data_IF_996917659843
#
_entry.id   IF_996917659843
#
_cell.length_a   1.000
_cell.length_b   1.000
_cell.length_c   1.000
_cell.angle_alpha   90.00
_cell.angle_beta   90.00
_cell.angle_gamma   90.00
#
_symmetry.space_group_name_H-M   'P 1'
#
loop_
_entity.id
_entity.type
_entity.pdbx_description
1 polymer ?
#
# COMPACT_ATOMS: atom_id res chain seq x y z
N UNK A 1 -3.50 -17.05 8.45
CA UNK A 1 -2.60 -16.91 9.54
C UNK A 1 -3.21 -16.92 11.08
N UNK A 2 -2.69 -17.57 11.62
CA UNK A 2 -3.04 -17.61 13.22
C UNK A 2 -2.85 -17.14 14.14
N UNK A 3 -1.71 -16.64 14.34
CA UNK A 3 -0.88 -15.78 15.75
C UNK A 3 0.21 -15.30 15.26
N UNK A 4 0.38 -14.20 16.05
CA UNK A 4 1.30 -12.98 16.12
C UNK A 4 2.49 -13.02 17.23
N UNK A 5 1.65 -14.31 18.04
CA UNK A 5 2.80 -14.81 19.24
C UNK A 5 2.22 -15.86 19.70
N UNK A 6 3.39 -16.86 20.11
CA UNK A 6 3.36 -18.40 20.84
C UNK A 6 2.83 -18.15 22.42
N UNK A 7 3.88 -18.83 23.26
CA UNK A 7 3.82 -18.52 24.58
C UNK A 7 4.79 -16.72 25.36
N UNK A 8 5.91 -16.88 24.12
CA UNK A 8 6.88 -16.20 24.61
C UNK A 8 5.75 -14.86 24.35
N UNK A 9 5.90 -13.52 24.94
CA UNK A 9 4.87 -12.42 24.99
C UNK A 9 5.73 -11.62 24.09
N UNK A 10 5.28 -10.77 23.29
CA UNK A 10 5.48 -9.47 22.13
C UNK A 10 4.96 -8.19 22.32
N UNK A 11 3.51 -8.78 23.45
CA UNK A 11 3.47 -7.74 24.31
C UNK A 11 2.70 -7.98 25.44
N UNK A 12 2.74 -7.15 26.47
CA UNK A 12 1.97 -7.67 27.85
C UNK A 12 0.97 -8.00 27.86
N UNK A 13 0.00 -7.87 27.05
CA UNK A 13 -1.36 -8.69 27.19
C UNK A 13 -1.66 -9.50 25.83
N UNK A 14 -0.32 -9.83 25.24
CA UNK A 14 -0.76 -10.85 24.03
C UNK A 14 -1.02 -11.99 24.36
N UNK A 15 -1.81 -12.77 23.51
CA UNK A 15 -2.42 -14.43 23.72
C UNK A 15 -0.79 -15.61 24.21
N UNK A 16 0.18 -14.81 24.56
CA UNK A 16 1.08 -15.98 24.96
C UNK A 16 0.38 -16.14 26.41
N UNK A 17 -0.55 -15.37 27.06
CA UNK A 17 -0.96 -15.34 28.49
C UNK A 17 -2.02 -16.55 28.10
N UNK A 18 -3.02 -16.99 26.91
CA UNK A 18 -3.95 -17.70 26.68
C UNK A 18 -3.23 -19.20 25.94
N UNK A 19 -2.26 -18.90 25.42
CA UNK A 19 -1.47 -19.97 25.19
C UNK A 19 -1.69 -21.29 25.32
N UNK A 20 -1.31 -21.90 26.76
CA UNK A 20 -1.81 -23.19 27.30
C UNK A 20 -2.70 -24.07 27.33
N UNK A 21 -3.87 -22.72 27.03
CA UNK A 21 -4.86 -23.25 27.20
C UNK A 21 -5.93 -23.40 25.45
N UNK A 22 -5.55 -22.56 24.88
CA UNK A 22 -6.19 -22.07 24.31
C UNK A 22 -5.70 -22.47 22.59
N UNK A 23 -4.42 -22.65 22.09
CA UNK A 23 -3.83 -22.79 21.25
C UNK A 23 -4.12 -23.69 20.52
N UNK A 24 -4.46 -25.16 20.63
CA UNK A 24 -5.00 -26.32 19.78
C UNK A 24 -6.14 -25.73 19.66
N UNK A 25 -7.35 -25.37 20.46
CA UNK A 25 -8.60 -25.00 19.80
C UNK A 25 -9.03 -23.58 18.95
N UNK A 26 -7.85 -22.78 19.46
CA UNK A 26 -8.15 -21.73 18.23
C UNK A 26 -7.58 -22.00 16.61
N UNK A 27 -6.88 -22.97 16.58
CA UNK A 27 -6.37 -23.32 15.61
C UNK A 27 -7.19 -24.40 14.71
N UNK A 28 -7.42 -25.15 15.69
CA UNK A 28 -8.51 -26.30 15.01
C UNK A 28 -9.94 -25.66 14.18
N UNK A 29 -10.68 -24.94 15.25
CA UNK A 29 -11.54 -24.10 15.30
C UNK A 29 -11.66 -23.50 13.66
N UNK A 30 -10.20 -22.81 13.63
CA UNK A 30 -9.92 -21.90 12.03
C UNK A 30 -9.82 -23.07 10.99
N UNK A 31 -9.30 -23.87 11.61
CA UNK A 31 -8.95 -24.73 9.97
C UNK A 31 -10.45 -25.44 9.73
N UNK A 32 -11.07 -25.81 11.04
CA UNK A 32 -12.43 -26.67 10.72
C UNK A 32 -13.37 -25.56 9.76
N UNK A 33 -13.63 -24.41 10.28
CA UNK A 33 -14.75 -23.49 9.79
C UNK A 33 -13.93 -23.42 7.92
N UNK A 34 -12.80 -23.38 7.97
CA UNK A 34 -12.14 -22.70 6.78
C UNK A 34 -11.31 -23.39 5.76
N UNK A 35 -11.59 -24.57 5.81
CA UNK A 35 -11.15 -25.76 4.93
C UNK A 35 -11.24 -25.91 3.88
N UNK A 36 -12.46 -25.91 3.62
CA UNK A 36 -13.02 -25.63 2.01
C UNK A 36 -13.38 -24.64 1.23
N UNK A 37 -12.54 -23.56 1.59
CA UNK A 37 -12.27 -22.22 1.31
C UNK A 37 -11.42 -22.64 -0.12
N UNK A 38 -11.79 -22.42 -1.46
CA UNK A 38 -10.61 -22.50 -2.06
C UNK A 38 -9.97 -21.13 -2.75
N UNK A 39 -9.86 -20.54 -2.39
CA UNK A 39 -8.77 -19.10 -2.05
C UNK A 39 -7.84 -19.26 -0.79
N UNK A 40 -7.90 -20.31 0.33
CA UNK A 40 -7.17 -20.55 0.84
C UNK A 40 -6.05 -21.47 -0.08
N UNK A 41 -4.78 -21.29 0.54
CA UNK A 41 -3.47 -22.10 -0.10
C UNK A 41 -2.89 -22.48 0.88
N UNK A 42 -2.58 -22.07 2.11
CA UNK A 42 -1.26 -22.34 3.39
C UNK A 42 -2.34 -21.94 4.12
N UNK A 43 -1.57 -22.42 5.50
CA UNK A 43 -1.72 -22.10 6.80
C UNK A 43 -0.68 -21.58 7.26
N UNK A 44 -0.47 -20.32 8.02
CA UNK A 44 0.71 -19.38 8.67
C UNK A 44 -0.14 -19.74 10.11
N UNK A 45 1.03 -20.48 10.50
CA UNK A 45 0.97 -20.67 12.19
C UNK A 45 1.78 -19.87 13.32
N UNK A 46 2.22 -18.80 12.83
CA UNK A 46 3.08 -17.44 13.07
C UNK A 46 3.80 -16.19 12.40
N UNK A 47 3.91 -15.65 13.15
CA UNK A 47 4.11 -14.33 12.50
C UNK A 47 5.82 -14.19 13.31
N UNK A 48 6.71 -13.50 12.77
CA UNK A 48 8.01 -13.08 13.75
C UNK A 48 8.09 -13.87 15.44
N UNK A 49 7.82 -14.90 15.22
CA UNK A 49 7.88 -15.40 16.64
C UNK A 49 9.39 -15.92 17.68
N UNK A 50 8.93 -14.78 18.90
CA UNK A 50 10.37 -14.90 19.74
C UNK A 50 10.96 -16.13 19.61
N UNK A 51 10.14 -17.25 19.77
CA UNK A 51 10.91 -18.81 19.99
C UNK A 51 11.24 -19.49 18.82
N UNK A 52 11.12 -18.69 17.82
CA UNK A 52 11.88 -19.28 16.38
C UNK A 52 13.56 -19.69 16.09
N UNK A 53 14.06 -19.16 17.26
CA UNK A 53 15.64 -19.49 17.21
C UNK A 53 15.81 -20.52 18.51
N UNK A 54 14.88 -21.02 19.18
CA UNK A 54 15.18 -22.08 20.37
C UNK A 54 14.16 -23.50 19.91
N UNK A 55 14.90 -24.66 20.62
CA UNK A 55 14.50 -25.60 20.29
C UNK A 55 13.62 -26.05 20.55
N UNK A 56 12.80 -25.77 21.75
CA UNK A 56 11.39 -25.63 22.07
C UNK A 56 10.42 -24.69 21.47
N UNK A 57 10.88 -23.83 20.31
CA UNK A 57 9.98 -23.46 19.35
C UNK A 57 10.06 -24.17 18.16
N UNK A 58 10.95 -25.21 17.94
CA UNK A 58 10.83 -25.60 16.70
C UNK A 58 10.37 -27.22 16.81
N UNK A 59 9.80 -27.40 18.37
CA UNK A 59 8.80 -28.66 19.06
C UNK A 59 7.17 -27.67 18.93
N UNK A 60 7.28 -26.64 19.00
CA UNK A 60 6.17 -26.12 19.30
C UNK A 60 5.61 -26.18 17.95
N UNK A 61 6.39 -25.60 17.12
CA UNK A 61 6.36 -25.57 15.14
C UNK A 61 5.52 -26.85 14.68
N UNK A 62 6.11 -27.93 15.06
CA UNK A 62 6.28 -29.42 15.01
C UNK A 62 5.05 -30.11 15.37
N UNK A 63 4.29 -29.35 16.51
CA UNK A 63 3.46 -29.79 16.88
C UNK A 63 2.19 -28.68 16.37
N UNK A 64 2.35 -27.87 15.68
CA UNK A 64 1.16 -27.07 15.10
C UNK A 64 1.06 -27.42 14.02
N UNK A 65 2.21 -27.41 12.83
CA UNK A 65 2.20 -28.19 11.69
C UNK A 65 1.58 -29.63 11.43
N UNK A 66 1.82 -30.84 12.66
CA UNK A 66 1.15 -32.12 12.86
C UNK A 66 -0.27 -32.12 13.02
N UNK A 67 -0.71 -30.86 13.69
CA UNK A 67 -2.38 -30.70 14.18
C UNK A 67 -2.89 -30.12 12.65
N UNK A 68 -2.41 -28.97 12.05
CA UNK A 68 -2.68 -28.56 10.69
C UNK A 68 -2.81 -29.99 9.65
N UNK A 69 -2.21 -30.71 9.81
CA UNK A 69 -1.74 -31.38 8.49
C UNK A 69 -3.41 -32.41 9.00
N UNK A 70 -3.39 -32.82 10.13
CA UNK A 70 -4.68 -33.95 10.50
C UNK A 70 -5.91 -33.48 10.43
N UNK A 71 -5.91 -32.26 10.90
CA UNK A 71 -7.53 -31.37 10.33
C UNK A 71 -7.38 -31.10 8.81
N UNK A 72 -6.44 -30.78 8.14
CA UNK A 72 -6.25 -30.52 6.55
C UNK A 72 -4.95 -30.87 5.67
N UNK A 73 -5.07 -32.31 4.94
CA UNK A 73 -3.89 -32.25 4.85
C UNK A 73 -3.56 -32.27 3.16
N UNK A 74 -4.87 -31.83 2.81
CA UNK A 74 -4.11 -30.42 1.65
C UNK A 74 -3.62 -29.56 1.10
N UNK A 75 -2.87 -28.76 2.28
CA UNK A 75 -2.81 -27.64 2.46
C UNK A 75 -1.35 -27.78 2.96
N UNK A 76 -0.61 -27.06 2.73
CA UNK A 76 1.22 -26.62 3.19
C UNK A 76 0.94 -25.41 4.64
N UNK A 77 1.80 -25.73 5.45
CA UNK A 77 2.14 -25.41 6.56
C UNK A 77 2.96 -24.05 6.62
N UNK A 78 3.27 -22.99 6.91
CA UNK A 78 4.13 -22.01 6.85
C UNK A 78 4.21 -20.97 7.98
N UNK A 79 5.57 -20.26 8.30
CA UNK A 79 5.48 -19.74 9.40
C UNK A 79 6.48 -18.22 8.60
N UNK A 80 6.22 -16.84 9.22
CA UNK A 80 6.96 -15.85 8.64
C UNK A 80 8.06 -15.92 9.95
N UNK A 81 9.32 -15.60 9.58
CA UNK A 81 10.55 -15.83 10.13
C UNK A 81 11.39 -14.54 9.93
N UNK A 82 11.82 -13.77 11.01
CA UNK A 82 12.40 -12.16 10.59
C UNK A 82 13.98 -12.80 11.07
N UNK A 83 13.98 -13.81 11.64
CA UNK A 83 15.61 -14.24 12.15
C UNK A 83 16.56 -15.58 11.35
N UNK A 84 16.73 -15.14 10.21
CA UNK A 84 17.09 -16.05 9.68
C UNK A 84 18.30 -17.35 10.00
N UNK A 85 19.32 -16.76 10.16
CA UNK A 85 20.19 -17.24 11.50
C UNK A 85 19.70 -18.15 12.21
N UNK A 86 18.98 -17.66 13.38
CA UNK A 86 18.79 -18.34 14.33
C UNK A 86 17.76 -19.58 14.00
N UNK A 87 16.71 -18.88 13.39
CA UNK A 87 15.95 -20.54 12.65
C UNK A 87 16.62 -21.35 12.23
N UNK A 88 17.56 -20.95 11.36
CA UNK A 88 18.70 -22.37 10.60
C UNK A 88 19.29 -22.77 11.63
N UNK A 89 19.81 -21.74 12.88
CA UNK A 89 20.75 -22.70 13.73
C UNK A 89 19.96 -23.73 14.39
N UNK A 90 18.72 -22.76 15.17
CA UNK A 90 17.48 -23.89 16.00
C UNK A 90 16.95 -24.99 14.82
N UNK A 91 16.89 -25.25 13.75
CA UNK A 91 16.66 -26.32 12.72
C UNK A 91 15.09 -25.97 12.31
N UNK A 92 14.42 -24.61 12.51
CA UNK A 92 12.99 -24.51 12.69
C UNK A 92 12.65 -24.27 11.16
N UNK A 93 13.24 -23.14 10.41
CA UNK A 93 13.48 -23.35 8.73
C UNK A 93 13.55 -24.84 8.41
N UNK A 94 14.17 -25.86 8.86
CA UNK A 94 14.34 -26.70 7.95
C UNK A 94 12.61 -28.02 8.15
N UNK A 95 12.40 -27.50 8.94
CA UNK A 95 10.63 -27.88 9.64
C UNK A 95 9.84 -27.47 9.01
N UNK A 96 9.25 -26.39 8.08
CA UNK A 96 8.66 -25.73 7.89
C UNK A 96 8.53 -26.16 6.48
N UNK A 97 7.02 -26.38 6.18
CA UNK A 97 6.72 -27.06 4.89
C UNK A 97 6.92 -25.88 3.25
N UNK A 98 7.08 -24.52 3.84
CA UNK A 98 7.06 -23.47 2.90
C UNK A 98 7.69 -22.52 3.85
N UNK A 99 9.39 -22.46 3.49
CA UNK A 99 10.13 -21.65 4.61
C UNK A 99 9.65 -20.07 4.40
N UNK A 100 9.12 -19.28 5.33
CA UNK A 100 8.83 -17.57 4.89
C UNK A 100 9.90 -16.85 5.38
N UNK A 101 10.37 -15.97 5.00
CA UNK A 101 11.38 -14.93 5.37
C UNK A 101 11.03 -13.74 5.10
N UNK A 102 10.89 -12.61 6.50
CA UNK A 102 9.91 -11.45 6.35
C UNK A 102 11.76 -10.94 6.45
N UNK A 103 11.35 -9.86 5.32
CA UNK A 103 12.36 -8.49 5.41
C UNK A 103 13.94 -9.06 4.90
N UNK A 104 14.11 -10.00 4.87
CA UNK A 104 15.94 -10.49 4.84
C UNK A 104 16.38 -11.05 3.28
N UNK A 105 15.42 -10.07 2.24
CA UNK A 105 15.58 -10.44 1.08
C UNK A 105 17.56 -10.51 0.87
N UNK A 106 18.36 -9.49 1.29
CA UNK A 106 19.61 -9.57 1.67
C UNK A 106 20.34 -10.85 2.01
N UNK A 107 19.64 -11.89 2.36
CA UNK A 107 20.40 -13.17 3.42
C UNK A 107 19.57 -14.09 2.40
N UNK A 108 18.47 -14.09 1.48
CA UNK A 108 18.18 -15.24 0.25
C UNK A 108 19.16 -15.92 -0.30
N UNK A 109 19.94 -15.59 -0.54
CA UNK A 109 20.57 -16.14 -1.65
C UNK A 109 21.86 -16.86 -0.65
N UNK A 110 21.75 -16.21 1.18
CA UNK A 110 22.50 -17.73 2.11
C UNK A 110 21.92 -18.70 2.25
N UNK A 111 20.49 -17.99 2.92
CA UNK A 111 19.75 -19.50 3.30
C UNK A 111 19.45 -20.15 2.50
N UNK A 112 19.59 -19.95 0.96
CA UNK A 112 19.02 -21.18 -0.04
C UNK A 112 19.93 -21.93 0.14
N UNK A 113 21.00 -21.49 0.44
CA UNK A 113 22.34 -22.63 0.27
C UNK A 113 22.57 -24.01 1.58
N UNK A 114 21.24 -23.69 2.41
CA UNK A 114 21.37 -24.16 3.59
C UNK A 114 19.93 -24.85 3.73
N UNK A 115 18.99 -24.50 3.44
CA UNK A 115 17.39 -24.55 2.98
C UNK A 115 17.16 -26.46 2.24
N UNK A 116 16.72 -27.18 2.80
CA UNK A 116 16.42 -28.62 1.99
C UNK A 116 14.95 -28.59 1.35
N UNK A 117 14.31 -27.30 1.59
CA UNK A 117 13.38 -27.08 0.78
C UNK A 117 13.51 -26.63 -0.51
N UNK A 118 14.58 -26.10 -0.58
CA UNK A 118 14.84 -25.99 -2.05
C UNK A 118 14.48 -24.54 -3.00
N UNK A 119 13.29 -23.93 -2.21
CA UNK A 119 13.00 -23.05 -2.51
C UNK A 119 12.80 -22.01 -1.09
N UNK A 120 11.86 -20.42 -1.26
CA UNK A 120 11.36 -19.54 0.01
C UNK A 120 10.19 -19.10 -0.46
N UNK A 121 9.28 -17.98 0.51
CA UNK A 121 8.37 -17.83 0.12
C UNK A 121 8.81 -15.68 0.89
N UNK A 122 8.90 -14.84 0.42
CA UNK A 122 8.67 -13.97 0.83
C UNK A 122 7.74 -13.56 1.91
N UNK A 123 7.46 -14.17 2.83
CA UNK A 123 6.01 -13.77 4.05
C UNK A 123 5.86 -12.84 4.24
N UNK A 124 6.81 -11.40 4.24
CA UNK A 124 6.45 -10.07 4.96
C UNK A 124 7.73 -9.22 3.96
N UNK A 125 7.47 -8.76 2.72
CA UNK A 125 8.68 -7.92 2.56
C UNK A 125 8.54 -6.20 2.13
N UNK A 126 9.44 -5.51 1.80
CA UNK A 126 9.24 -3.87 1.67
C UNK A 126 9.38 -3.17 2.77
N UNK A 127 8.14 -3.39 3.49
CA UNK A 127 7.90 -2.45 4.44
C UNK A 127 8.46 -0.83 4.03
N UNK A 128 8.37 -0.66 3.01
CA UNK A 128 8.34 0.62 2.20
C UNK A 128 7.32 2.04 2.47
N UNK A 129 8.07 3.03 3.27
CA UNK A 129 6.67 3.98 3.50
C UNK A 129 6.56 5.37 2.32
N UNK A 130 5.43 5.45 2.79
CA UNK A 130 4.85 6.59 1.76
C UNK A 130 3.64 7.45 2.13
N UNK A 131 3.46 8.47 1.85
CA UNK A 131 2.29 9.15 2.04
C UNK A 131 2.14 9.86 0.30
N UNK A 132 0.71 9.56 0.60
CA UNK A 132 -0.46 10.12 -1.02
C UNK A 132 -0.13 11.52 -1.15
N UNK A 133 0.74 11.96 -1.82
CA UNK A 133 0.50 13.63 -3.00
C UNK A 133 2.09 14.47 -2.02
N UNK A 134 2.75 13.75 -1.05
CA UNK A 134 3.87 14.38 -0.61
C UNK A 134 4.87 13.88 -1.13
N UNK A 135 5.87 14.86 -1.49
CA UNK A 135 7.10 14.73 -2.04
C UNK A 135 8.59 15.67 -1.50
N UNK A 136 9.44 15.03 -1.34
CA UNK A 136 10.48 15.54 -0.31
C UNK A 136 12.11 15.76 -1.08
N UNK A 137 12.60 16.60 -1.28
CA UNK A 137 13.57 16.69 -2.20
C UNK A 137 15.33 17.12 -1.03
N UNK A 138 15.85 16.90 -1.94
CA UNK A 138 15.83 15.58 -2.65
C UNK A 138 15.46 14.41 -2.20
N UNK A 139 15.55 13.81 -3.48
CA UNK A 139 14.76 11.96 -3.67
C UNK A 139 15.64 11.01 -3.00
N UNK A 140 16.04 10.99 -1.73
CA UNK A 140 17.15 10.40 -1.44
C UNK A 140 16.57 8.82 -0.65
N UNK A 141 17.65 7.12 -1.37
CA UNK A 141 17.10 6.24 -0.71
C UNK A 141 17.14 6.18 1.00
N UNK A 142 16.55 6.37 2.03
CA UNK A 142 16.88 5.91 3.24
C UNK A 142 16.04 5.26 3.89
N UNK A 143 16.55 4.65 5.03
CA UNK A 143 16.32 3.91 5.87
C UNK A 143 15.24 4.90 7.49
N UNK A 144 13.98 4.96 7.61
CA UNK A 144 13.90 5.50 9.11
C UNK A 144 13.89 6.83 8.92
N UNK A 145 13.97 7.42 7.72
CA UNK A 145 13.58 8.62 7.02
C UNK A 145 12.30 9.47 7.93
N UNK A 146 12.80 10.38 8.82
CA UNK A 146 11.42 11.09 9.39
C UNK A 146 11.90 12.59 8.53
N UNK A 147 10.43 13.43 8.64
CA UNK A 147 9.88 14.40 7.94
C UNK A 147 9.59 15.53 8.85
N UNK A 148 9.74 16.75 9.03
CA UNK A 148 8.49 17.69 10.41
C UNK A 148 7.21 17.79 10.40
N UNK A 149 6.80 17.13 9.29
CA UNK A 149 5.37 17.10 9.04
C UNK A 149 4.74 16.24 9.44
N UNK A 150 5.46 14.85 10.00
CA UNK A 150 5.21 13.97 10.46
C UNK A 150 4.29 12.88 8.47
N UNK A 151 5.03 13.30 7.66
CA UNK A 151 4.67 12.36 6.54
C UNK A 151 5.85 11.63 5.82
N UNK A 152 5.49 10.73 4.91
CA UNK A 152 6.88 9.99 4.15
C UNK A 152 6.75 10.63 2.67
N UNK A 153 7.78 10.18 2.13
CA UNK A 153 7.81 10.72 0.90
C UNK A 153 7.47 9.59 0.29
N UNK A 154 6.27 10.32 -1.11
CA UNK A 154 6.30 9.54 -1.95
C UNK A 154 7.02 9.04 -3.40
N UNK A 155 8.22 9.34 -3.30
CA UNK A 155 8.98 8.58 -4.36
C UNK A 155 9.11 7.14 -3.93
N UNK A 156 8.62 6.69 -3.24
CA UNK A 156 8.63 5.04 -2.45
C UNK A 156 10.27 5.02 -2.57
N UNK A 157 11.52 5.62 -2.05
CA UNK A 157 12.15 5.76 -1.59
C UNK A 157 13.24 5.65 -0.04
N UNK A 158 11.65 5.99 0.65
CA UNK A 158 11.74 5.81 2.32
C UNK A 158 11.41 4.85 2.62
N UNK A 159 12.17 3.68 3.50
CA UNK A 159 11.71 2.44 4.18
C UNK A 159 12.22 2.15 6.01
N UNK A 160 11.60 1.11 6.28
CA UNK A 160 11.75 0.86 7.50
C UNK A 160 13.33 0.30 7.73
N UNK A 161 14.40 0.77 9.17
CA UNK A 161 15.29 0.09 8.62
C UNK A 161 16.05 -1.67 8.58
N UNK A 162 14.63 -2.23 9.08
CA UNK A 162 14.57 -3.58 9.21
C UNK A 162 14.64 -4.36 7.96
N UNK A 163 14.21 -3.46 6.39
CA UNK A 163 13.43 -4.08 5.50
C UNK A 163 14.29 -3.28 4.14
N UNK A 164 13.27 -2.47 2.98
CA UNK A 164 13.84 -2.67 1.77
C UNK A 164 13.02 -1.96 0.96
N UNK A 165 13.83 -1.91 -0.61
CA UNK A 165 12.48 -1.43 -1.34
C UNK A 165 11.89 -2.13 -1.87
N UNK A 166 10.76 -2.12 -2.57
CA UNK A 166 10.02 -3.20 -3.62
C UNK A 166 11.51 -4.09 -4.29
N UNK A 167 12.07 -2.81 -4.92
CA UNK A 167 13.11 -2.81 -5.84
C UNK A 167 13.59 -4.15 -5.72
N UNK A 168 14.35 -4.29 -4.81
CA UNK A 168 15.37 -5.25 -4.33
C UNK A 168 14.35 -6.82 -3.95
N UNK A 169 13.17 -6.40 -3.65
CA UNK A 169 12.48 -8.07 -3.48
C UNK A 169 12.03 -8.65 -4.79
N UNK A 170 12.16 -7.33 -5.77
CA UNK A 170 11.71 -8.13 -7.17
C UNK A 170 13.05 -8.16 -8.23
N UNK A 171 13.91 -7.79 -7.91
CA UNK A 171 15.09 -8.32 -8.46
C UNK A 171 15.47 -10.06 -7.72
N UNK A 172 15.51 -10.32 -6.72
CA UNK A 172 15.53 -11.56 -6.20
C UNK A 172 14.20 -12.16 -6.61
N UNK A 173 13.08 -11.93 -6.98
CA UNK A 173 11.85 -13.45 -7.69
C UNK A 173 12.22 -12.99 -9.13
N UNK A 174 12.80 -12.06 -10.33
CA UNK A 174 12.79 -12.34 -11.28
C UNK A 174 14.07 -12.88 -11.67
N UNK A 175 15.38 -12.71 -10.95
CA UNK A 175 16.39 -13.39 -11.12
C UNK A 175 16.48 -14.93 -10.63
N UNK A 176 15.71 -14.91 -9.86
CA UNK A 176 15.75 -16.19 -9.04
C UNK A 176 14.71 -17.24 -9.13
N UNK A 177 14.03 -18.19 -9.76
CA UNK A 177 13.02 -19.31 -9.58
C UNK A 177 12.69 -19.64 -8.31
N UNK A 178 13.86 -19.99 -7.28
CA UNK A 178 13.44 -20.82 -6.14
C UNK A 178 12.79 -19.55 -4.76
N UNK A 179 12.82 -18.07 -5.52
CA UNK A 179 11.91 -17.52 -4.47
C UNK A 179 10.19 -17.70 -5.42
N UNK A 180 9.47 -18.14 -4.64
CA UNK A 180 8.60 -18.10 -4.55
C UNK A 180 7.38 -17.48 -5.35
N UNK A 181 7.14 -15.64 -4.68
CA UNK A 181 6.74 -14.95 -4.34
C UNK A 181 6.99 -14.26 -3.14
N UNK A 182 6.28 -13.03 -3.14
CA UNK A 182 6.10 -12.04 -1.51
C UNK A 182 4.44 -11.85 -1.17
N UNK A 183 4.39 -11.74 -0.43
CA UNK A 183 3.31 -10.77 0.47
C UNK A 183 3.92 -9.27 1.48
N UNK A 184 3.89 -8.46 0.62
CA UNK A 184 4.32 -6.66 0.68
C UNK A 184 3.25 -6.80 1.93
N UNK A 185 4.59 -5.79 2.76
CA UNK A 185 3.74 -5.04 4.02
C UNK A 185 3.93 -3.37 3.68
N UNK A 186 2.70 -3.23 3.52
CA UNK A 186 1.36 -3.72 3.30
C UNK A 186 0.62 -3.81 1.91
N UNK A 187 -0.58 -4.14 1.65
CA UNK A 187 -1.34 -3.51 0.62
C UNK A 187 -2.55 -2.70 1.08
N UNK A 188 -2.68 -2.22 2.17
CA UNK A 188 -3.24 -0.79 2.15
C UNK A 188 -3.09 -0.55 3.50
N UNK A 189 -2.66 0.71 3.80
CA UNK A 189 -2.53 1.30 5.19
C UNK A 189 -4.06 0.65 6.07
N UNK A 190 -3.69 0.96 7.66
CA UNK A 190 -4.13 0.52 8.65
C UNK A 190 -3.94 1.38 9.94
N UNK A 191 -5.28 1.35 11.09
CA UNK A 191 -4.83 1.87 12.10
C UNK A 191 -3.80 1.91 13.23
N UNK A 192 -2.97 2.51 14.12
CA UNK A 192 -1.67 1.96 14.63
C UNK A 192 -0.43 2.37 13.88
N UNK A 193 0.52 1.77 14.61
CA UNK A 193 1.80 1.32 13.54
C UNK A 193 2.16 2.43 12.81
N UNK A 194 2.20 3.43 13.33
CA UNK A 194 2.53 4.63 12.29
C UNK A 194 4.35 5.04 12.09
N UNK A 195 5.56 3.69 12.36
CA UNK A 195 6.01 3.67 11.58
C UNK A 195 6.74 4.82 10.40
N UNK A 196 7.46 5.43 10.30
CA UNK A 196 8.67 6.05 11.20
C UNK A 196 8.59 6.73 12.82
N UNK A 197 7.27 6.82 12.63
CA UNK A 197 6.62 8.33 13.89
C UNK A 197 6.45 7.50 14.75
N UNK A 198 6.62 6.00 15.32
CA UNK A 198 6.70 5.66 16.52
C UNK A 198 5.69 6.34 17.57
N UNK A 199 6.64 7.76 18.12
CA UNK A 199 6.85 8.22 19.01
C UNK A 199 6.41 9.91 18.90
N UNK A 200 5.89 9.93 17.26
CA UNK A 200 5.66 11.46 16.83
C UNK A 200 3.88 11.66 17.04
N UNK A 201 3.46 12.17 18.04
CA UNK A 201 1.52 12.46 17.98
C UNK A 201 1.99 13.61 16.54
N UNK A 202 1.01 13.50 15.80
CA UNK A 202 0.06 12.99 16.12
C UNK A 202 -0.56 11.55 15.30
N UNK A 203 0.66 11.38 14.44
CA UNK A 203 0.90 10.25 14.16
C UNK A 203 0.14 8.82 14.78
N UNK A 204 -0.81 8.52 13.81
CA UNK A 204 -1.89 7.80 14.22
C UNK A 204 -2.31 6.30 13.44
N UNK A 205 -2.30 6.28 12.33
CA UNK A 205 -1.90 5.24 11.20
C UNK A 205 -0.96 5.04 10.81
N UNK A 206 -0.62 3.67 9.79
CA UNK A 206 0.41 3.12 9.24
C UNK A 206 0.94 4.48 7.75
N UNK A 207 1.85 4.19 7.62
CA UNK A 207 2.43 4.43 5.99
C UNK A 207 3.21 3.13 4.77
N UNK A 208 3.10 2.36 5.38
CA UNK A 208 3.33 1.19 4.81
C UNK A 208 2.58 0.89 3.28
N UNK A 209 1.23 1.43 3.39
CA UNK A 209 0.50 0.80 2.13
C UNK A 209 0.54 1.28 1.11
N UNK A 210 0.46 0.48 -0.08
CA UNK A 210 0.61 0.58 -1.13
C UNK A 210 -1.14 1.63 -1.59
N UNK A 211 -1.87 1.30 -0.85
CA UNK A 211 -3.06 2.43 -0.83
C UNK A 211 -3.28 2.59 0.25
N UNK A 212 -3.64 4.18 0.52
CA UNK A 212 -3.88 4.66 1.85
C UNK A 212 -5.07 4.36 2.74
N UNK A 213 -4.77 4.67 3.44
CA UNK A 213 -6.66 4.30 4.68
C UNK A 213 -7.93 4.54 3.91
N UNK A 214 -7.69 5.55 3.26
CA UNK A 214 -9.54 5.54 2.76
C UNK A 214 -9.35 5.20 1.56
N UNK A 215 -8.60 4.37 0.66
CA UNK A 215 -8.59 3.62 -0.69
C UNK A 215 -8.18 4.09 -1.61
N UNK A 216 -7.14 5.07 -1.59
CA UNK A 216 -6.83 6.20 -2.67
C UNK A 216 -5.47 5.14 -2.90
N UNK A 217 -5.16 4.87 -4.23
CA UNK A 217 -3.96 4.70 -4.33
C UNK A 217 -2.70 5.71 -4.34
N UNK A 218 -1.26 5.57 -3.49
CA UNK A 218 -0.24 6.07 -3.47
C UNK A 218 0.07 6.01 -4.59
N UNK A 219 1.35 6.55 -5.16
CA UNK A 219 2.40 6.71 -6.76
C UNK A 219 2.88 4.65 -6.61
N UNK A 220 2.92 4.32 -5.28
CA UNK A 220 3.09 2.58 -4.87
C UNK A 220 2.11 1.79 -5.99
N UNK A 221 1.46 2.51 -5.53
CA UNK A 221 -0.07 1.30 -6.42
C UNK A 221 0.66 0.98 -8.31
N UNK A 222 1.11 2.36 -8.72
CA UNK A 222 1.05 2.11 -9.94
C UNK A 222 2.49 1.96 -10.08
N UNK A 223 3.93 2.09 -8.65
CA UNK A 223 4.86 1.06 -9.32
C UNK A 223 4.15 -0.05 -9.67
N UNK A 224 4.01 -1.13 -8.64
CA UNK A 224 3.41 -2.32 -8.53
C UNK A 224 2.67 -2.90 -9.78
N UNK A 225 1.45 -1.95 -10.41
CA UNK A 225 0.88 -2.49 -11.01
C UNK A 225 1.71 -2.31 -12.53
N UNK A 226 2.30 -1.80 -12.64
CA UNK A 226 3.37 -1.50 -13.48
C UNK A 226 4.36 -2.63 -13.95
N UNK A 227 4.52 -3.39 -12.71
CA UNK A 227 5.34 -4.67 -12.77
C UNK A 227 4.42 -5.88 -12.94
N UNK A 228 3.81 -6.07 -12.36
CA UNK A 228 2.56 -6.99 -12.46
C UNK A 228 1.53 -7.56 -13.43
N UNK A 229 0.99 -6.30 -13.22
CA UNK A 229 -0.38 -6.36 -14.34
C UNK A 229 0.16 -6.44 -15.77
N UNK A 230 -0.40 -7.94 -15.68
CA UNK A 230 -0.25 -8.18 -17.47
C UNK A 230 -0.97 -8.06 -18.74
N UNK A 231 -1.93 -7.20 -17.81
CA UNK A 231 -3.47 -7.24 -18.91
C UNK A 231 -3.56 -5.71 -18.97
N UNK A 232 -3.36 -5.05 -18.68
CA UNK A 232 -3.81 -3.35 -18.88
C UNK A 232 -1.91 -2.55 -18.62
N UNK A 233 -1.62 -1.70 -19.72
CA UNK A 233 -0.47 -1.20 -19.51
C UNK A 233 -0.29 -0.10 -18.57
N UNK A 234 0.59 0.43 -18.23
CA UNK A 234 1.01 1.53 -16.72
C UNK A 234 1.62 2.36 -17.33
N UNK A 235 0.90 3.57 -17.37
CA UNK A 235 1.74 5.53 -17.55
C UNK A 235 1.51 5.97 -16.32
N UNK A 236 2.44 6.14 -15.31
CA UNK A 236 2.31 6.93 -14.32
C UNK A 236 3.00 8.08 -14.05
N UNK A 237 2.74 9.21 -14.19
CA UNK A 237 3.68 9.99 -13.89
C UNK A 237 3.88 10.46 -12.44
N UNK A 238 5.08 11.01 -11.33
CA UNK A 238 4.75 11.46 -10.54
C UNK A 238 6.38 12.45 -10.67
N UNK A 239 6.42 13.65 -9.40
CA UNK A 239 5.07 13.85 -8.57
C UNK A 239 4.40 14.56 -9.43
N UNK A 240 3.46 15.31 -8.65
CA UNK A 240 2.51 16.23 -9.06
C UNK A 240 3.20 17.27 -9.75
N UNK A 241 2.70 17.95 -10.86
CA UNK A 241 3.46 19.57 -11.14
C UNK A 241 3.04 20.73 -10.90
N UNK A 242 2.66 20.97 -9.85
CA UNK A 242 2.03 22.44 -8.90
C UNK A 242 2.96 22.59 -7.69
N UNK A 243 4.29 23.60 -8.00
CA UNK A 243 4.90 23.42 -6.78
C UNK A 243 5.54 25.86 -6.68
N UNK A 244 4.44 25.56 -5.88
CA UNK A 244 4.26 27.16 -5.55
C UNK A 244 5.71 27.53 -4.57
N UNK A 245 6.21 28.75 -5.37
CA UNK A 245 7.88 29.23 -5.02
C UNK A 245 8.65 28.26 -5.34
N UNK A 246 8.89 27.65 -6.03
CA UNK A 246 9.85 26.67 -6.61
C UNK A 246 10.00 26.55 -8.13
N UNK A 247 9.91 27.51 -8.63
CA UNK A 247 10.52 27.62 -10.31
C UNK A 247 11.74 27.67 -10.43
N UNK A 248 12.42 27.03 -11.35
CA UNK A 248 13.78 26.74 -11.72
C UNK A 248 14.58 25.97 -10.57
N UNK A 249 14.03 25.25 -9.61
CA UNK A 249 14.44 24.61 -8.46
C UNK A 249 14.28 22.97 -8.91
N UNK A 250 15.07 21.81 -8.43
CA UNK A 250 15.11 20.58 -9.47
C UNK A 250 14.27 19.86 -8.03
N UNK A 251 13.46 19.31 -9.51
CA UNK A 251 12.10 18.56 -8.92
C UNK A 251 12.19 16.83 -9.98
N UNK A 252 12.91 16.07 -9.49
CA UNK A 252 13.10 14.80 -9.50
C UNK A 252 11.82 14.40 -10.71
N UNK A 253 11.45 13.65 -11.84
CA UNK A 253 10.02 13.07 -12.37
C UNK A 253 10.87 11.86 -12.37
N UNK A 254 9.36 10.98 -11.91
CA UNK A 254 9.52 9.96 -12.11
C UNK A 254 8.43 9.16 -13.18
N UNK A 255 8.44 8.10 -14.10
CA UNK A 255 7.63 7.19 -14.65
C UNK A 255 7.39 6.07 -14.37
N UNK A 256 6.45 5.21 -13.87
CA UNK A 256 6.64 3.94 -13.57
C UNK A 256 5.04 3.25 -14.90
N UNK A 257 6.11 2.60 -15.11
CA UNK A 257 5.52 1.87 -16.69
C UNK A 257 6.14 0.64 -17.00
N UNK A 258 5.10 -0.70 -17.74
CA UNK A 258 5.80 -1.08 -17.87
C UNK A 258 6.30 -1.24 -19.17
N UNK A 259 6.94 -0.64 -20.55
CA UNK A 259 7.36 0.05 -21.13
C UNK A 259 8.69 -0.04 -20.72
N UNK A 260 9.83 -0.19 -21.64
CA UNK A 260 11.19 0.03 -22.02
C UNK A 260 11.57 1.06 -21.65
N UNK A 261 11.05 2.12 -21.60
CA UNK A 261 11.73 3.25 -22.58
C UNK A 261 11.06 4.62 -22.63
N UNK A 262 10.80 5.53 -22.37
CA UNK A 262 10.21 6.78 -22.11
C UNK A 262 11.16 7.84 -22.45
N UNK A 263 10.35 8.94 -23.21
CA UNK A 263 11.08 10.07 -22.90
C UNK A 263 9.98 11.71 -22.31
N UNK A 264 10.31 12.24 -21.34
CA UNK A 264 10.23 13.61 -20.62
C UNK A 264 9.53 14.67 -21.19
N UNK A 265 9.22 15.62 -21.53
CA UNK A 265 8.37 16.55 -22.29
C UNK A 265 8.47 17.42 -20.52
N UNK A 266 8.89 18.76 -20.66
CA UNK A 266 8.65 19.77 -19.70
C UNK A 266 8.30 20.86 -20.45
N UNK A 267 6.98 21.37 -20.39
CA UNK A 267 6.12 22.48 -22.08
C UNK A 267 6.89 22.03 -23.60
N UNK A 268 6.76 21.04 -23.93
CA UNK A 268 7.23 20.45 -25.21
C UNK A 268 8.43 20.40 -25.49
N UNK A 269 9.28 21.01 -24.67
CA UNK A 269 10.48 20.53 -24.63
C UNK A 269 11.39 19.49 -23.67
N UNK A 270 12.15 18.40 -25.03
CA UNK A 270 12.23 16.83 -24.18
C UNK A 270 13.21 17.25 -23.01
N UNK A 271 13.88 16.40 -22.00
CA UNK A 271 14.23 16.03 -21.09
C UNK A 271 14.76 15.02 -21.19
N UNK A 272 15.16 14.60 -22.21
CA UNK A 272 15.57 13.22 -23.03
C UNK A 272 15.02 11.87 -23.05
N UNK A 273 15.04 10.82 -23.58
CA UNK A 273 14.89 9.70 -23.64
C UNK A 273 15.70 8.67 -22.76
N UNK A 274 14.78 7.99 -22.07
CA UNK A 274 15.96 6.94 -20.97
C UNK A 274 15.09 5.65 -21.13
N UNK A 275 16.14 4.75 -20.76
CA UNK A 275 15.46 3.31 -21.23
C UNK A 275 15.76 2.91 -19.41
N UNK A 276 15.26 1.39 -19.44
CA UNK A 276 15.10 0.64 -17.78
C UNK A 276 16.67 -0.32 -18.06
N UNK A 277 17.41 0.19 -17.06
CA UNK A 277 18.51 -0.78 -16.65
C UNK A 277 18.56 -2.15 -15.70
N UNK A 278 18.63 -3.06 -16.43
CA UNK A 278 18.54 -4.63 -15.43
C UNK A 278 19.84 -4.33 -14.58
N UNK A 279 20.51 -3.80 -14.22
CA UNK A 279 21.76 -3.44 -13.60
C UNK A 279 21.70 -2.68 -12.76
N UNK A 280 20.74 -1.88 -12.83
CA UNK A 280 20.52 -0.43 -12.08
C UNK A 280 19.60 -0.75 -10.80
N UNK A 281 20.02 -0.84 -9.85
CA UNK A 281 18.52 -1.17 -8.55
C UNK A 281 17.25 -0.49 -8.93
N UNK A 282 17.76 0.99 -8.84
CA UNK A 282 15.86 1.62 -9.21
C UNK A 282 15.74 1.41 -10.11
N UNK A 283 16.82 1.63 -11.26
CA UNK A 283 16.26 2.11 -13.12
C UNK A 283 16.10 0.94 -13.66
N UNK A 284 15.88 -0.41 -13.38
CA UNK A 284 15.18 -1.52 -13.14
C UNK A 284 13.91 -1.38 -13.60
N UNK A 285 13.28 -1.04 -12.75
CA UNK A 285 12.05 -0.74 -12.12
C UNK A 285 10.93 0.48 -12.38
N UNK A 286 12.07 1.95 -12.80
CA UNK A 286 11.64 3.09 -12.11
C UNK A 286 12.69 3.99 -13.90
N UNK A 287 11.49 4.94 -14.51
CA UNK A 287 12.24 5.76 -15.73
C UNK A 287 12.42 7.40 -14.54
N UNK A 288 13.77 7.56 -14.40
CA UNK A 288 13.79 8.88 -13.20
C UNK A 288 14.76 9.80 -14.15
N UNK A 289 14.21 10.99 -14.29
CA UNK A 289 15.09 12.00 -14.58
C UNK A 289 15.06 13.04 -13.23
N UNK A 290 16.32 12.86 -12.56
CA UNK A 290 16.76 13.58 -11.73
C UNK A 290 16.95 15.30 -11.24
N UNK A 291 17.22 15.37 -12.54
CA UNK A 291 18.02 17.18 -13.12
C UNK A 291 16.28 17.96 -13.28
N UNK A 292 15.42 17.69 -13.43
CA UNK A 292 14.22 18.10 -14.27
C UNK A 292 14.18 19.52 -13.44
N UNK A 293 14.01 20.93 -14.06
CA UNK A 293 13.35 21.90 -13.15
C UNK A 293 12.39 21.95 -13.19
N UNK A 294 11.88 22.63 -12.46
CA UNK A 294 10.09 22.96 -12.13
C UNK A 294 9.59 24.41 -13.19
N UNK A 295 9.17 24.34 -13.99
CA UNK A 295 8.52 25.28 -15.19
C UNK A 295 7.08 25.01 -14.88
N UNK A 296 6.10 26.43 -14.54
CA UNK A 296 4.49 26.35 -14.47
C UNK A 296 4.09 25.66 -15.62
N UNK A 297 3.04 24.67 -16.10
CA UNK A 297 2.87 24.18 -17.26
C UNK A 297 2.22 22.92 -17.27
N UNK A 298 3.17 21.82 -17.80
CA UNK A 298 2.49 20.67 -18.04
C UNK A 298 4.31 19.80 -18.14
N UNK A 299 4.19 18.82 -17.30
CA UNK A 299 4.77 17.33 -17.86
C UNK A 299 4.42 16.92 -18.93
N UNK A 300 4.85 16.31 -19.95
CA UNK A 300 4.11 15.06 -20.52
C UNK A 300 5.69 14.13 -20.92
N UNK A 301 4.85 12.33 -20.36
CA UNK A 301 5.71 11.46 -20.85
C UNK A 301 5.27 10.71 -21.92
N UNK A 302 5.91 10.33 -23.51
CA UNK A 302 5.73 9.46 -24.46
C UNK A 302 6.33 8.01 -24.25
N UNK A 303 5.86 7.20 -23.61
CA UNK A 303 6.40 5.51 -23.41
C UNK A 303 6.30 5.07 -24.91
N UNK A 304 7.29 3.73 -25.18
CA UNK A 304 8.25 3.75 -26.10
C UNK A 304 7.59 1.94 -25.97
N UNK A 305 7.10 0.95 -26.99
CA UNK A 305 7.69 -0.08 -27.00
C UNK A 305 9.19 -0.81 -27.25
N UNK A 306 9.23 -2.40 -27.41
CA UNK A 306 10.68 -3.40 -27.58
C UNK A 306 10.96 -2.50 -29.03
N UNK A 307 10.16 -2.19 -29.77
CA UNK A 307 10.51 -2.17 -30.97
C UNK A 307 10.83 -0.25 -31.30
N UNK A 308 10.74 0.66 -30.15
CA UNK A 308 10.56 2.07 -29.99
C UNK A 308 9.99 2.66 -30.47
N UNK A 309 8.39 1.79 -30.89
CA UNK A 309 7.75 3.08 -31.45
C UNK A 309 7.08 3.34 -30.56
N UNK A 310 6.34 4.57 -30.52
CA UNK A 310 5.46 5.28 -29.84
C UNK A 310 3.81 4.27 -29.41
N UNK A 311 3.96 3.94 -27.73
CA UNK A 311 2.86 3.26 -27.18
C UNK A 311 1.93 3.86 -26.72
N UNK A 312 2.23 4.77 -26.39
CA UNK A 312 1.43 5.64 -25.22
C UNK A 312 2.04 7.28 -24.49
N UNK A 313 1.10 8.03 -23.92
CA UNK A 313 1.53 9.33 -23.32
C UNK A 313 0.81 9.68 -22.45
N UNK A 314 0.84 10.03 -20.72
CA UNK A 314 0.40 10.74 -20.14
C UNK A 314 1.10 12.45 -19.83
N UNK A 315 0.09 13.12 -19.38
CA UNK A 315 0.14 14.93 -19.17
C UNK A 315 -0.28 14.67 -17.67
N UNK A 316 1.26 15.72 -16.67
CA UNK A 316 0.11 16.05 -15.53
C UNK A 316 1.14 17.69 -15.47
N UNK A 317 -0.25 18.38 -15.06
CA UNK A 317 -0.51 19.84 -15.31
C UNK A 317 -0.36 20.74 -13.94
N UNK A 318 0.78 22.08 -13.80
CA UNK A 318 0.27 22.68 -13.03
C UNK A 318 -1.06 23.12 -12.73
N UNK A 319 -1.87 23.06 -11.34
CA UNK A 319 -2.89 23.54 -10.94
C UNK A 319 -3.17 24.57 -10.91
N UNK A 320 -4.62 25.04 -11.02
CA UNK A 320 -4.91 26.75 -11.14
C UNK A 320 -5.62 27.05 -9.40
N UNK A 321 -6.16 28.21 -9.36
CA UNK A 321 -6.84 28.05 -8.01
C UNK A 321 -7.82 26.90 -7.69
N UNK A 322 -8.67 26.12 -6.60
CA UNK A 322 -9.30 25.57 -5.96
C UNK A 322 -10.70 26.25 -6.93
N UNK A 323 -11.81 25.34 -7.25
CA UNK A 323 -12.70 25.49 -8.21
C UNK A 323 -14.30 24.70 -8.06
N UNK A 324 -13.92 23.33 -8.05
CA UNK A 324 -14.64 22.66 -8.52
C UNK A 324 -14.43 21.44 -7.66
N UNK A 325 -15.49 20.69 -6.48
CA UNK A 325 -15.55 19.65 -5.82
C UNK A 325 -16.17 18.63 -6.99
N UNK A 326 -15.16 17.30 -7.43
CA UNK A 326 -15.84 16.13 -8.59
C UNK A 326 -15.78 15.21 -7.41
N UNK A 327 -16.98 14.49 -7.45
CA UNK A 327 -17.43 13.41 -7.18
C UNK A 327 -17.84 11.95 -7.95
N UNK A 328 -17.21 11.02 -7.26
CA UNK A 328 -16.76 10.19 -8.21
C UNK A 328 -17.46 8.51 -7.66
N UNK A 329 -18.43 8.24 -7.71
CA UNK A 329 -18.66 6.55 -7.04
C UNK A 329 -18.28 5.72 -7.34
N UNK A 330 -17.82 5.14 -6.45
CA UNK A 330 -17.71 3.41 -7.10
C UNK A 330 -18.40 2.58 -7.54
N UNK A 331 -19.64 2.85 -7.00
CA UNK A 331 -20.75 2.34 -7.46
C UNK A 331 -21.98 3.43 -6.89
N UNK A 332 -22.48 3.65 -8.33
CA UNK A 332 -23.99 4.61 -8.05
C UNK A 332 -25.33 3.87 -7.50
N UNK A 333 -25.73 2.18 -7.73
CA UNK A 333 -26.44 1.76 -7.43
C UNK A 333 -26.14 0.33 -6.24
N UNK A 334 -26.75 0.63 -5.34
CA UNK A 334 -26.40 -0.43 -3.68
C UNK A 334 -27.77 -0.89 -3.57
N UNK A 335 -27.88 -1.97 -3.14
CA UNK A 335 -28.73 -2.92 -2.26
C UNK A 335 -29.32 -2.15 -1.05
N UNK A 336 -30.58 -2.76 -1.25
CA UNK A 336 -31.14 -1.55 0.02
C UNK A 336 -31.75 -2.77 1.17
N UNK A 337 -30.59 -3.53 1.49
CA UNK A 337 -30.51 -4.71 2.69
C UNK A 337 -29.55 -3.95 3.81
N UNK A 338 -29.72 -2.34 4.24
CA UNK A 338 -29.49 -1.94 5.15
C UNK A 338 -27.68 -1.83 5.52
N UNK A 339 -27.03 -2.93 4.94
CA UNK A 339 -25.37 -2.96 4.35
C UNK A 339 -24.54 -2.12 3.93
N UNK A 340 -25.24 -2.34 2.67
CA UNK A 340 -24.55 -2.19 1.02
C UNK A 340 -23.72 -0.74 1.23
N UNK A 341 -22.52 -0.46 0.87
CA UNK A 341 -21.87 0.60 0.82
C UNK A 341 -21.60 1.30 -0.28
N UNK A 342 -21.80 2.64 -0.80
CA UNK A 342 -21.17 2.86 -1.62
C UNK A 342 -19.79 4.41 -1.65
N UNK A 343 -18.97 3.80 -1.98
CA UNK A 343 -17.66 5.02 -1.90
C UNK A 343 -17.46 5.91 -2.58
N UNK A 344 -17.44 7.36 -2.01
CA UNK A 344 -17.29 8.47 -2.71
C UNK A 344 -16.07 9.17 -2.85
N UNK A 345 -15.13 9.16 -3.79
CA UNK A 345 -13.70 9.81 -4.06
C UNK A 345 -14.49 11.27 -4.44
N UNK A 346 -14.36 12.58 -3.07
CA UNK A 346 -14.57 13.79 -3.01
C UNK A 346 -12.91 14.24 -3.19
N UNK A 347 -13.14 14.79 -4.59
CA UNK A 347 -11.64 15.70 -5.09
C UNK A 347 -11.48 17.41 -5.49
N UNK A 348 -10.96 18.12 -4.62
CA UNK A 348 -11.02 19.55 -5.06
C UNK A 348 -9.87 19.72 -6.63
N UNK A 349 -10.90 20.37 -7.33
CA UNK A 349 -9.80 20.67 -9.23
C UNK A 349 -9.82 22.45 -8.65
N UNK A 350 -8.93 22.50 -9.87
CA UNK A 350 -9.23 23.66 -10.20
C UNK A 350 -10.10 24.10 -11.37
N UNK A 351 -10.20 24.94 -12.46
CA UNK A 351 -11.35 25.44 -12.79
C UNK A 351 -11.70 24.65 -14.59
N UNK A 352 -10.25 24.07 -14.33
CA UNK A 352 -10.23 23.06 -15.70
C UNK A 352 -9.81 21.51 -15.51
N UNK A 353 -10.38 21.34 -14.38
CA UNK A 353 -10.58 19.92 -13.67
C UNK A 353 -9.11 19.24 -13.59
N UNK A 354 -8.27 20.25 -13.06
CA UNK A 354 -6.87 19.61 -12.50
C UNK A 354 -6.97 19.59 -10.83
N UNK A 355 -6.52 18.19 -10.51
CA UNK A 355 -6.69 18.26 -9.00
C UNK A 355 -5.93 19.42 -8.39
N UNK A 356 -5.84 19.65 -7.16
CA UNK A 356 -5.58 20.66 -6.30
C UNK A 356 -4.46 20.11 -5.59
N UNK A 357 -3.54 19.79 -5.75
CA UNK A 357 -2.41 18.75 -4.56
C UNK A 357 -1.86 19.14 -3.44
N UNK A 358 -2.52 21.47 -3.60
CA UNK A 358 -1.45 21.31 -1.76
C UNK A 358 -3.34 21.68 -1.15
N UNK A 359 -4.80 20.87 -1.50
CA UNK A 359 -5.70 21.51 -1.07
C UNK A 359 -6.11 20.75 0.06
N UNK A 360 -6.04 21.31 1.49
CA UNK A 360 -6.58 21.05 2.29
C UNK A 360 -8.02 21.62 3.38
N UNK A 361 -9.03 21.63 2.44
CA UNK A 361 -10.38 22.54 2.42
C UNK A 361 -11.08 21.67 3.47
N UNK A 362 -11.78 22.21 4.11
CA UNK A 362 -12.53 21.30 5.37
C UNK A 362 -13.90 21.42 4.62
N UNK A 363 -14.40 20.24 4.32
CA UNK A 363 -15.99 19.59 3.67
C UNK A 363 -16.67 19.57 4.62
N UNK A 364 -17.81 19.47 3.86
CA UNK A 364 -19.35 19.08 5.15
C UNK A 364 -19.88 18.21 4.11
N UNK A 365 -20.50 16.94 4.70
CA UNK A 365 -21.13 15.87 3.90
C UNK A 365 -22.52 15.69 4.44
N UNK A 366 -23.70 15.79 3.52
CA UNK A 366 -25.24 15.62 3.74
C UNK A 366 -25.70 14.43 2.73
N UNK A 367 -26.06 13.18 3.24
CA UNK A 367 -26.75 12.35 3.20
C UNK A 367 -28.36 12.64 3.04
N UNK A 368 -29.14 12.46 1.99
CA UNK A 368 -30.26 12.70 2.30
C UNK A 368 -31.23 11.56 1.24
N UNK A 369 -32.63 11.22 1.80
CA UNK A 369 -33.20 9.89 1.01
C UNK A 369 -33.31 8.53 1.27
N UNK A 370 -32.71 7.76 0.40
CA UNK A 370 -32.82 5.89 0.91
C UNK A 370 -31.98 5.63 1.94
N UNK A 371 -30.73 6.79 1.99
CA UNK A 371 -29.31 6.35 2.18
C UNK A 371 -28.73 7.25 2.76
N UNK A 372 -27.96 6.77 4.07
CA UNK A 372 -27.36 7.88 5.03
C UNK A 372 -25.87 7.49 5.20
N UNK A 373 -24.96 8.86 5.57
CA UNK A 373 -23.73 9.20 6.06
C UNK A 373 -23.38 8.24 6.86
N UNK A 374 -22.16 7.10 6.30
CA UNK A 374 -21.51 6.17 7.50
C UNK A 374 -20.63 6.97 7.80
N UNK A 375 -19.34 7.22 6.94
CA UNK A 375 -18.00 7.14 7.48
C UNK A 375 -17.27 8.21 6.68
N UNK A 376 -16.40 8.79 6.98
CA UNK A 376 -15.59 9.43 5.66
C UNK A 376 -13.71 9.03 6.14
N UNK A 377 -12.63 9.32 5.23
CA UNK A 377 -11.79 9.45 5.34
C UNK A 377 -10.59 9.79 4.59
N UNK A 378 -9.61 10.60 4.95
CA UNK A 378 -8.66 11.08 3.87
C UNK A 378 -7.32 10.96 3.69
N UNK A 379 -7.30 9.42 4.34
CA UNK A 379 -5.82 8.80 4.48
C UNK A 379 -5.12 9.52 5.36
N UNK A 380 -4.75 10.66 5.71
CA UNK A 380 -3.76 11.24 5.93
C UNK A 380 -3.14 10.76 7.89
N UNK A 381 -2.40 10.09 8.20
CA UNK A 381 -1.89 9.34 9.05
C UNK A 381 -1.74 9.88 9.80
N UNK A 382 -1.59 11.51 10.08
CA UNK A 382 -1.61 12.60 10.86
C UNK A 382 -2.75 12.81 11.57
N UNK A 383 -3.96 12.98 10.93
CA UNK A 383 -5.31 13.41 11.06
C UNK A 383 -5.93 12.90 12.28
N UNK A 384 -6.37 13.31 13.02
CA UNK A 384 -7.16 13.17 14.30
C UNK A 384 -8.51 13.45 14.13
N UNK A 385 -9.10 13.36 12.69
CA UNK A 385 -10.24 14.08 12.63
C UNK A 385 -11.38 12.64 12.60
N UNK A 386 -12.84 12.57 12.88
CA UNK A 386 -12.99 11.59 13.40
C UNK A 386 -13.89 10.92 12.10
N UNK A 387 -13.87 9.62 12.05
CA UNK A 387 -14.20 8.94 10.58
C UNK A 387 -15.81 9.18 10.65
N UNK A 388 -16.84 9.33 11.57
CA UNK A 388 -18.25 9.21 11.87
C UNK A 388 -18.36 10.11 11.77
N UNK A 389 -17.82 11.50 11.90
CA UNK A 389 -18.29 12.96 11.93
C UNK A 389 -18.14 13.20 10.29
N UNK A 390 -19.64 14.15 10.15
CA UNK A 390 -20.19 14.32 8.78
C UNK A 390 -19.01 15.80 8.11
N UNK A 391 -18.20 15.86 8.47
CA UNK A 391 -17.03 16.40 8.53
C UNK A 391 -15.38 16.23 8.35
N UNK A 392 -14.49 16.42 7.33
CA UNK A 392 -13.09 16.43 7.56
C UNK A 392 -12.22 17.20 5.93
N UNK A 393 -10.84 17.33 7.00
CA UNK A 393 -9.95 18.27 5.73
C UNK A 393 -9.71 16.92 4.57
N UNK A 394 -9.77 18.00 3.77
CA UNK A 394 -9.43 17.16 2.32
C UNK A 394 -7.71 16.81 2.85
N UNK A 395 -6.77 15.42 2.21
CA UNK A 395 -5.72 15.71 2.11
C UNK A 395 -4.82 15.33 0.56
N UNK A 396 -3.89 16.34 0.61
CA UNK A 396 -3.68 16.86 -1.06
C UNK A 396 -4.65 16.77 -2.16
N UNK A 397 -6.11 17.03 -1.79
CA UNK A 397 -7.06 17.48 -2.61
C UNK A 397 -8.22 16.24 -2.38
N UNK A 398 -7.63 15.33 -1.82
CA UNK A 398 -8.89 13.97 -1.85
C UNK A 398 -9.18 13.78 -0.80
N UNK A 399 -10.14 12.74 -0.49
CA UNK A 399 -11.23 12.31 0.48
C UNK A 399 -11.98 11.44 0.05
N UNK A 400 -12.53 10.56 0.71
CA UNK A 400 -13.65 9.15 0.55
C UNK A 400 -14.74 9.39 1.32
N UNK A 401 -16.15 9.63 1.25
CA UNK A 401 -17.41 9.32 1.76
C UNK A 401 -17.87 7.95 1.42
N UNK A 402 -18.01 7.58 2.63
CA UNK A 402 -18.72 6.07 2.71
C UNK A 402 -20.26 6.88 2.74
N UNK A 403 -21.23 5.87 2.32
CA UNK A 403 -22.59 5.82 1.73
C UNK A 403 -23.32 4.69 2.27
N UNK A 404 -24.25 4.36 3.56
CA UNK A 404 -24.70 3.09 3.31
C UNK A 404 -26.73 3.24 3.15
N UNK A 405 -26.63 2.37 2.65
CA UNK A 405 -28.01 1.78 2.01
C UNK A 405 -28.96 1.64 3.31
N UNK A 406 -29.97 2.25 2.91
CA UNK A 406 -31.09 2.14 3.97
C UNK A 406 -31.81 0.77 3.43
N UNK A 407 -32.74 0.06 4.44
CA UNK A 407 -33.79 -1.31 3.94
C UNK A 407 -34.91 -1.04 2.89
N UNK A 408 -35.15 0.61 2.60
CA UNK A 408 -35.68 1.02 1.58
C UNK A 408 -35.63 1.10 0.09
N UNK A 409 -36.08 0.47 -0.24
CA UNK A 409 -35.26 0.86 -2.09
C UNK A 409 -35.37 2.60 -1.91
N UNK A 410 -34.79 3.37 -3.57
CA UNK A 410 -35.45 4.31 -3.31
C UNK A 410 -33.97 5.54 -4.29
N UNK A 411 -34.44 6.93 -3.97
CA UNK A 411 -33.15 7.42 -4.43
C UNK A 411 -32.49 8.21 -3.06
N UNK A 412 -31.51 8.15 -3.11
CA UNK A 412 -30.86 9.32 -2.52
C UNK A 412 -29.53 10.21 -2.79
N UNK A 413 -29.38 11.42 -2.22
CA UNK A 413 -28.33 12.32 -2.81
C UNK A 413 -27.04 12.44 -1.78
N UNK A 414 -25.99 12.64 -1.77
CA UNK A 414 -24.87 13.03 -1.35
C UNK A 414 -24.60 14.33 -1.49
N UNK A 415 -24.65 15.10 -0.84
CA UNK A 415 -24.16 16.89 -1.07
C UNK A 415 -23.00 17.18 -0.35
N UNK A 416 -22.02 17.27 -1.17
CA UNK A 416 -20.57 17.77 -0.29
C UNK A 416 -20.43 19.43 -0.80
N UNK A 417 -20.18 19.56 0.82
CA UNK A 417 -20.08 21.42 0.70
C UNK A 417 -18.73 21.85 1.41
N UNK A 418 -17.67 22.93 1.03
CA UNK A 418 -16.37 23.51 1.33
C UNK A 418 -17.36 24.29 2.40
N UNK A 419 -16.74 24.32 3.73
CA UNK A 419 -17.24 24.57 4.70
C UNK A 419 -16.65 26.53 4.63
N UNK A 420 -15.56 27.00 4.00
CA UNK A 420 -14.83 28.34 3.60
C UNK A 420 -15.38 29.01 2.71
N UNK A 421 -15.47 28.04 1.12
CA UNK A 421 -16.41 28.35 0.32
C UNK A 421 -17.11 28.28 -0.05
N UNK A 422 -17.99 29.15 -1.28
CA UNK A 422 -18.91 28.74 -1.82
C UNK A 422 -19.26 27.07 -2.86
N UNK A 423 -18.25 26.49 -2.49
CA UNK A 423 -17.98 25.49 -3.69
C UNK A 423 -18.77 24.30 -3.12
N UNK A 424 -19.77 24.06 -4.11
CA UNK A 424 -20.57 22.59 -3.44
C UNK A 424 -20.50 21.40 -4.48
N UNK A 425 -21.05 20.51 -4.54
CA UNK A 425 -21.38 19.21 -5.43
C UNK A 425 -22.41 18.58 -4.58
N UNK A 426 -22.89 17.55 -5.74
CA UNK A 426 -24.07 16.51 -5.43
C UNK A 426 -24.34 15.78 -6.53
N UNK A 427 -24.39 14.31 -5.37
CA UNK A 427 -24.05 13.32 -6.72
C UNK A 427 -25.66 12.29 -6.08
N UNK A 428 -25.79 11.92 -7.13
CA UNK A 428 -27.19 10.95 -7.01
C UNK A 428 -26.63 9.22 -6.73
N UNK A 429 -27.36 8.70 -5.47
CA UNK A 429 -27.51 7.00 -5.14
C UNK A 429 -28.84 6.36 -5.36
N UNK A 430 -28.97 5.73 -6.44
CA UNK A 430 -30.02 4.70 -6.15
C UNK A 430 -29.79 3.61 -5.48
N UNK A 431 -30.74 2.96 -4.48
CA UNK A 431 -30.79 1.99 -3.38
C UNK A 431 -32.11 1.10 -4.28
N UNK A 432 -31.51 0.03 -4.21
CA UNK A 432 -32.71 -0.87 -4.64
C UNK A 432 -32.89 -2.40 -4.06
#
# INVERSE_FOLDING_TARGET
>A
ESFDGWKDPKVRNGYGKLWDEWWQKDITNLILNHRNHPSIIMWSVGNEIPEQWKPEGVERYKHLTALCHRLDPSRQVTCGMDQPDGTMWAGFAQVADVPGYNYRVHKYEEMMKRLPQGFLLGSETASTVSSRGEYFFPDTVAPNKEHPNGQCSGYDVEHCWWSNLPDDDWKMQDDYNWVTGEFVWTGFDYLGEPTPYDKYWPSRSSYFGIVDLAGLPKDRFFLYRSHWNKNEHTIHLLPHWTWTGREGQVTPVYCYTDYPSAELFVNGKSQGRITKNKDSRLDRYRLRWQNVKYEKGEIKVVVYDEQGNKAGEKTVKTAGKPAKLQLTADRSTIAADGSDLAFITVSLTDKNGTLCPDADHSLEFKVTGAATFNSVCNGDATSLEVFTEPTMKLFHGQLVVVVQASTAPGKATLTVKDKNTGIRATLPITVK
#
